data_IF_990661161607
#
_entry.id   IF_990661161607
#
_cell.length_a   1.000
_cell.length_b   1.000
_cell.length_c   1.000
_cell.angle_alpha   90.00
_cell.angle_beta   90.00
_cell.angle_gamma   90.00
#
_symmetry.space_group_name_H-M   'P 1'
#
loop_
_entity.id
_entity.type
_entity.pdbx_description
1 polymer ?
#
# COMPACT_ATOMS: atom_id res chain seq x y z
N UNK A 1 -13.58 -10.57 9.24
CA UNK A 1 -12.18 -10.25 9.11
C UNK A 1 -11.75 -9.45 7.24
N UNK A 2 -11.64 -8.29 7.28
CA UNK A 2 -10.76 -7.64 6.01
C UNK A 2 -9.47 -7.45 5.60
N UNK A 3 -9.06 -7.76 4.60
CA UNK A 3 -7.72 -7.35 4.10
C UNK A 3 -7.74 -6.49 2.72
N UNK A 4 -7.17 -5.14 2.78
CA UNK A 4 -7.21 -4.17 1.48
C UNK A 4 -5.70 -4.24 1.34
N UNK A 5 -5.41 -4.92 -0.76
CA UNK A 5 -4.17 -4.69 -0.84
C UNK A 5 -4.30 -3.10 -1.52
N UNK A 6 -3.15 -2.71 -1.79
CA UNK A 6 -2.72 -1.35 -2.93
C UNK A 6 -1.62 -2.19 -3.33
N UNK A 7 -2.34 -2.39 -5.22
CA UNK A 7 -1.12 -2.53 -5.83
C UNK A 7 -0.54 -1.18 -6.89
N UNK A 8 0.09 -0.70 -6.29
CA UNK A 8 1.43 0.60 -7.08
C UNK A 8 1.62 0.60 -8.43
N UNK A 9 2.02 -1.07 -9.08
CA UNK A 9 2.48 -0.94 -10.34
C UNK A 9 1.18 -0.45 -11.22
N UNK A 10 1.91 -0.03 -12.17
CA UNK A 10 0.62 0.26 -13.44
C UNK A 10 0.96 -0.76 -14.13
N UNK A 11 1.41 -1.79 -14.10
CA UNK A 11 0.99 -3.51 -14.74
C UNK A 11 -0.08 -3.93 -13.99
N UNK A 12 -1.81 -3.85 -14.35
CA UNK A 12 -2.45 -4.88 -13.35
C UNK A 12 -2.14 -6.00 -13.15
N UNK A 13 -2.08 -6.79 -13.68
CA UNK A 13 -1.76 -8.06 -14.05
C UNK A 13 -0.01 -8.46 -13.97
N UNK A 14 0.99 -7.55 -13.48
CA UNK A 14 2.52 -8.04 -13.21
C UNK A 14 2.40 -8.61 -12.27
N UNK A 15 3.85 -8.51 -11.53
CA UNK A 15 4.72 -9.32 -10.73
C UNK A 15 4.36 -8.93 -9.41
N UNK A 16 3.77 -7.56 -8.87
CA UNK A 16 3.44 -6.93 -7.89
C UNK A 16 1.86 -7.95 -7.67
N UNK A 17 1.24 -7.16 -8.60
CA UNK A 17 -0.28 -7.99 -8.22
C UNK A 17 -0.26 -9.32 -8.16
N UNK A 18 0.67 -10.20 -8.85
CA UNK A 18 1.33 -12.10 -8.45
C UNK A 18 1.62 -11.73 -6.83
N UNK A 19 2.41 -11.30 -6.69
CA UNK A 19 2.98 -11.29 -5.05
C UNK A 19 1.59 -11.10 -4.10
N UNK A 20 0.75 -9.90 -4.18
CA UNK A 20 -0.06 -9.71 -3.56
C UNK A 20 -1.47 -11.04 -3.73
N UNK A 21 -1.54 -11.50 -4.51
CA UNK A 21 -2.46 -13.11 -4.57
C UNK A 21 -2.42 -14.01 -3.93
N UNK A 22 -0.58 -13.92 -4.37
CA UNK A 22 0.06 -15.30 -3.23
C UNK A 22 -0.50 -15.04 -1.56
N UNK A 23 -0.55 -13.84 -1.34
CA UNK A 23 -0.28 -13.69 -0.21
C UNK A 23 -2.23 -13.87 0.42
N UNK A 24 -2.70 -13.02 -0.66
CA UNK A 24 -4.47 -13.31 -1.04
C UNK A 24 -5.15 -14.71 -0.90
N UNK A 25 -4.31 -15.36 -1.98
CA UNK A 25 -4.75 -17.15 -1.73
C UNK A 25 -4.34 -17.86 -0.32
N UNK A 26 -3.59 -17.38 0.61
CA UNK A 26 -3.32 -17.88 2.17
C UNK A 26 -4.58 -16.91 2.76
N UNK A 27 -4.74 -15.90 2.79
CA UNK A 27 -6.17 -15.29 3.63
C UNK A 27 -7.17 -15.84 3.20
N UNK A 28 -7.67 -16.31 1.77
CA UNK A 28 -8.81 -16.42 1.61
C UNK A 28 -8.73 -18.27 2.00
N UNK A 29 -7.78 -18.49 2.05
CA UNK A 29 -8.47 -20.10 2.73
C UNK A 29 -9.13 -19.71 4.21
N UNK A 30 -8.55 -19.21 4.94
CA UNK A 30 -8.77 -18.86 6.37
C UNK A 30 -9.87 -18.31 6.07
N UNK A 31 -10.58 -18.06 5.31
CA UNK A 31 -11.89 -17.04 5.17
C UNK A 31 -11.82 -15.55 5.10
N UNK A 32 -11.06 -15.13 5.10
CA UNK A 32 -10.31 -13.70 5.24
C UNK A 32 -11.18 -12.76 4.33
N UNK A 33 -11.94 -11.46 4.00
CA UNK A 33 -12.31 -11.25 2.58
C UNK A 33 -10.95 -10.47 2.52
N UNK A 34 -10.73 -10.21 0.93
CA UNK A 34 -9.71 -9.70 0.35
C UNK A 34 -10.38 -8.97 -0.80
N UNK A 35 -9.81 -7.43 -0.45
CA UNK A 35 -10.24 -6.14 -1.89
C UNK A 35 -8.48 -5.66 -2.55
N UNK A 36 -8.52 -5.84 -3.42
CA UNK A 36 -7.17 -5.17 -4.64
C UNK A 36 -7.55 -4.30 -5.32
N UNK A 37 -6.89 -2.89 -4.48
CA UNK A 37 -6.76 -1.70 -5.34
C UNK A 37 -5.63 -1.56 -6.01
N UNK A 38 -6.17 -1.02 -7.55
CA UNK A 38 -4.95 -1.00 -8.47
C UNK A 38 -5.19 0.61 -8.85
N UNK A 39 -3.97 1.00 -7.46
CA UNK A 39 -3.21 2.67 -7.70
C UNK A 39 -3.48 3.45 -9.33
N UNK A 40 -3.21 2.33 -10.44
CA UNK A 40 -2.85 3.04 -12.01
C UNK A 40 -4.26 3.25 -12.30
N UNK A 41 -5.63 2.93 -11.97
CA UNK A 41 -6.95 2.96 -12.32
C UNK A 41 -7.38 4.39 -12.15
N UNK A 42 -7.20 5.24 -11.38
CA UNK A 42 -7.48 6.41 -10.87
C UNK A 42 -6.55 7.02 -10.28
N UNK A 43 -6.08 8.37 -10.15
CA UNK A 43 -5.63 9.23 -10.06
C UNK A 43 -5.44 9.50 -8.39
N UNK A 44 -4.11 9.88 -8.06
CA UNK A 44 -3.90 10.11 -6.67
C UNK A 44 -3.00 11.30 -6.59
N UNK A 45 -2.94 12.17 -5.77
CA UNK A 45 -1.99 13.69 -6.13
C UNK A 45 -1.30 13.55 -4.41
N UNK A 46 -0.18 13.67 -5.02
CA UNK A 46 0.54 13.97 -3.44
C UNK A 46 0.29 15.01 -2.12
N UNK A 47 0.23 14.97 -1.43
CA UNK A 47 -0.43 15.83 -0.30
C UNK A 47 0.30 17.01 -0.41
N UNK A 48 -0.37 18.33 -0.56
CA UNK A 48 -0.50 20.36 -0.80
C UNK A 48 0.23 20.30 0.16
N UNK A 49 0.19 19.91 1.43
CA UNK A 49 0.28 20.46 2.88
C UNK A 49 -0.78 21.33 3.22
N UNK A 50 -1.93 21.54 2.78
CA UNK A 50 -3.20 22.63 3.49
C UNK A 50 -3.11 22.45 4.56
N UNK A 51 -2.99 21.56 5.24
CA UNK A 51 -3.33 21.29 6.74
C UNK A 51 -4.78 21.34 7.10
N UNK A 52 -5.64 20.96 5.90
CA UNK A 52 -7.65 21.20 6.50
C UNK A 52 -7.11 19.49 6.90
N UNK A 53 -7.25 18.66 6.43
CA UNK A 53 -7.09 17.30 7.55
C UNK A 53 -7.21 17.77 9.09
N UNK A 54 -6.19 18.07 9.80
CA UNK A 54 -5.75 18.54 10.98
C UNK A 54 -7.11 19.97 11.48
N UNK A 55 -7.05 20.42 10.73
CA UNK A 55 -8.43 21.67 11.32
C UNK A 55 -9.83 21.29 10.94
N UNK A 56 -10.37 20.24 9.87
CA UNK A 56 -12.14 19.59 9.86
C UNK A 56 -12.11 18.30 10.70
N UNK A 57 -11.01 17.15 11.31
CA UNK A 57 -11.09 16.17 11.87
C UNK A 57 -12.04 15.27 11.59
N UNK A 58 -12.29 15.45 9.90
CA UNK A 58 -13.07 14.50 9.50
C UNK A 58 -13.43 13.08 9.24
N UNK A 59 -12.18 12.54 9.36
CA UNK A 59 -11.38 11.36 8.89
C UNK A 59 -10.98 11.40 7.52
N UNK A 60 -10.87 12.68 6.58
CA UNK A 60 -10.46 13.01 5.59
C UNK A 60 -9.62 13.78 4.73
N UNK A 61 -9.21 13.75 3.72
CA UNK A 61 -8.39 14.87 3.08
C UNK A 61 -9.56 15.70 2.32
N UNK A 62 -9.02 17.11 2.52
CA UNK A 62 -10.21 18.55 2.08
C UNK A 62 -9.96 18.06 0.20
N UNK A 63 -8.83 17.72 0.11
CA UNK A 63 -8.99 17.59 -2.02
C UNK A 63 -10.09 16.22 -2.06
N UNK A 64 -10.78 16.64 -2.32
CA UNK A 64 -12.00 15.42 -3.15
C UNK A 64 -11.89 15.32 -4.67
N UNK A 65 -11.15 15.46 -5.22
CA UNK A 65 -11.02 15.65 -7.10
C UNK A 65 -10.46 14.57 -7.09
N UNK A 66 -9.85 13.37 -6.09
CA UNK A 66 -8.77 12.67 -6.64
C UNK A 66 -9.24 11.08 -5.95
N UNK A 67 -9.09 10.03 -5.62
CA UNK A 67 -9.49 8.75 -5.11
C UNK A 67 -8.79 8.86 -3.81
N UNK A 68 -7.62 9.62 -2.86
CA UNK A 68 -7.70 9.50 -1.94
C UNK A 68 -8.15 9.24 -0.72
N UNK A 69 -9.43 9.57 -1.01
CA UNK A 69 -10.83 9.39 0.20
C UNK A 69 -11.35 8.44 0.05
N UNK A 70 -11.90 7.62 -0.92
CA UNK A 70 -11.92 6.31 -1.20
C UNK A 70 -10.76 5.23 -0.61
N UNK A 71 -9.81 5.79 -0.78
CA UNK A 71 -8.71 4.40 -0.43
C UNK A 71 -8.34 4.96 0.83
N UNK A 72 -8.63 5.74 1.63
CA UNK A 72 -8.94 6.16 3.23
C UNK A 72 -9.77 5.28 3.71
N UNK A 73 -11.20 5.43 3.21
CA UNK A 73 -12.42 4.50 3.60
C UNK A 73 -12.24 3.21 3.40
N UNK A 74 -11.68 2.93 2.38
CA UNK A 74 -11.32 1.20 2.32
C UNK A 74 -9.98 0.69 3.37
N UNK A 75 -9.21 1.86 3.71
CA UNK A 75 -8.19 1.34 5.39
C UNK A 75 -8.71 1.45 5.99
N UNK A 76 -9.84 2.46 6.56
CA UNK A 76 -10.81 2.38 7.52
C UNK A 76 -11.93 1.16 8.03
N UNK A 77 -12.04 0.45 6.45
CA UNK A 77 -12.75 -0.57 6.80
C UNK A 77 -12.41 -2.33 6.76
N UNK A 78 -10.98 -2.02 6.60
CA UNK A 78 -10.21 -3.00 6.41
C UNK A 78 -9.00 -3.26 8.34
N UNK A 79 -8.91 -4.64 8.70
CA UNK A 79 -8.48 -4.81 9.83
C UNK A 79 -6.90 -5.19 9.50
N UNK A 80 -6.41 -5.57 8.21
CA UNK A 80 -5.26 -5.71 7.41
C UNK A 80 -4.83 -4.66 6.09
N UNK A 81 -3.94 -4.02 5.91
CA UNK A 81 -3.51 -3.42 4.79
C UNK A 81 -2.72 -4.02 4.76
N UNK A 82 -2.27 -4.22 3.13
CA UNK A 82 -0.64 -4.57 2.07
C UNK A 82 -0.74 -3.55 1.07
N UNK A 83 0.49 -2.96 1.71
CA UNK A 83 1.42 -2.55 0.13
C UNK A 83 2.21 -3.00 -0.47
N UNK A 84 1.72 -3.19 -1.43
CA UNK A 84 3.18 -3.77 -2.59
C UNK A 84 3.23 -3.05 -3.74
N UNK A 85 4.38 -2.72 -4.17
CA UNK A 85 5.37 -1.72 -5.20
C UNK A 85 5.74 -2.36 -6.14
N UNK A 86 6.10 -2.31 -7.22
CA UNK A 86 7.44 -2.68 -7.91
C UNK A 86 8.71 -1.30 -7.57
N UNK A 87 9.76 -1.51 -8.09
CA UNK A 87 10.74 -0.44 -7.47
C UNK A 87 11.30 0.56 -9.08
N UNK A 88 10.78 1.70 -8.36
CA UNK A 88 10.97 3.16 -9.53
C UNK A 88 11.76 3.64 -8.96
N UNK A 89 13.18 3.64 -9.94
CA UNK A 89 14.46 4.75 -9.16
C UNK A 89 14.81 4.21 -8.02
N UNK A 90 14.84 2.88 -7.34
CA UNK A 90 15.35 3.00 -5.95
C UNK A 90 14.38 3.07 -5.32
N UNK A 91 13.23 3.17 -5.43
CA UNK A 91 12.19 3.03 -3.92
C UNK A 91 10.72 2.79 -5.05
N UNK A 92 9.55 3.18 -4.50
CA UNK A 92 8.02 3.04 -4.88
C UNK A 92 7.38 3.78 -5.77
N UNK A 93 6.80 3.22 -6.03
CA UNK A 93 6.08 4.26 -7.43
C UNK A 93 5.17 5.51 -6.53
N UNK A 94 5.48 6.80 -7.72
CA UNK A 94 4.96 8.01 -6.79
C UNK A 94 3.36 7.51 -7.03
N UNK A 95 2.43 7.00 -7.16
CA UNK A 95 0.99 6.78 -6.83
C UNK A 95 0.65 6.16 -5.35
N UNK A 96 2.14 5.00 -5.11
CA UNK A 96 2.22 4.30 -3.67
C UNK A 96 2.82 5.52 -2.46
N UNK A 97 3.69 6.67 -3.00
CA UNK A 97 3.98 7.71 -2.50
C UNK A 97 2.89 8.52 -1.82
N UNK A 98 2.11 9.00 -3.19
CA UNK A 98 0.82 9.77 -2.62
C UNK A 98 0.34 9.47 -1.90
N UNK A 99 -0.14 7.96 -1.95
CA UNK A 99 -0.92 7.37 -1.00
C UNK A 99 -0.25 6.91 0.33
N UNK A 100 0.90 6.93 0.51
CA UNK A 100 1.44 6.72 2.19
C UNK A 100 1.25 8.81 2.21
N UNK A 101 1.60 9.33 1.33
CA UNK A 101 1.59 10.74 2.14
C UNK A 101 0.37 11.25 2.44
N UNK A 102 -0.62 11.24 1.29
CA UNK A 102 -2.45 11.47 1.68
C UNK A 102 -2.49 10.84 2.97
N UNK A 103 -2.82 9.58 3.19
CA UNK A 103 -3.30 8.88 4.08
C UNK A 103 -2.48 8.84 5.54
N UNK A 104 -1.44 9.10 5.75
CA UNK A 104 -0.62 9.03 6.78
C UNK A 104 -0.89 10.69 7.52
N UNK A 105 -0.79 11.74 6.76
CA UNK A 105 -1.05 13.17 7.30
C UNK A 105 -2.50 13.29 8.13
N UNK A 106 -3.41 12.38 6.71
CA UNK A 106 -5.41 12.63 7.34
C UNK A 106 -5.30 11.52 8.76
N UNK A 107 -4.25 10.59 8.68
CA UNK A 107 -4.48 9.40 9.75
C UNK A 107 -3.82 10.20 11.06
N UNK A 108 -2.52 10.48 10.78
CA UNK A 108 -1.73 11.32 12.27
C UNK A 108 -2.64 12.43 12.40
N UNK A 109 -3.44 13.67 12.01
CA UNK A 109 -4.33 14.66 12.51
C UNK A 109 -5.76 14.26 12.98
N UNK A 110 -6.15 12.29 12.62
CA UNK A 110 -7.28 12.45 13.23
C UNK A 110 -7.49 11.06 13.98
N UNK A 111 -6.19 11.39 14.96
CA UNK A 111 -6.07 10.09 16.66
C UNK A 111 -5.42 8.94 16.05
N UNK A 112 -4.57 8.78 14.75
CA UNK A 112 -3.94 7.39 14.40
C UNK A 112 -4.89 6.56 14.03
N UNK A 113 -6.43 6.80 12.88
CA UNK A 113 -6.84 6.25 12.75
C UNK A 113 -6.77 4.58 12.38
N UNK A 114 -5.28 4.67 11.61
CA UNK A 114 -5.02 2.53 11.69
C UNK A 114 -3.96 2.44 12.75
N UNK A 115 -4.27 2.49 13.41
CA UNK A 115 -3.20 2.49 14.98
C UNK A 115 -3.80 0.80 15.20
N UNK A 116 -2.94 0.11 15.61
CA UNK A 116 -3.42 -1.20 16.02
C UNK A 116 -3.96 -2.14 14.78
N UNK A 117 -4.24 -1.81 13.61
CA UNK A 117 -4.28 -2.37 12.03
C UNK A 117 -3.08 -3.30 11.72
N UNK A 118 -3.19 -4.10 11.33
CA UNK A 118 -2.01 -5.14 10.87
C UNK A 118 -1.36 -4.48 9.43
N UNK A 119 -0.26 -4.54 9.19
CA UNK A 119 -0.06 -4.36 8.22
C UNK A 119 1.18 -5.48 7.42
N UNK A 120 1.28 -5.70 6.25
CA UNK A 120 2.62 -5.96 5.25
C UNK A 120 3.14 -5.58 3.60
N UNK A 121 4.35 -5.47 3.33
CA UNK A 121 4.79 -4.65 1.97
C UNK A 121 5.19 -5.55 1.39
N UNK A 122 4.84 -5.37 0.47
CA UNK A 122 5.73 -6.34 -0.82
C UNK A 122 6.31 -5.74 -1.82
N UNK A 123 7.34 -5.97 -2.45
CA UNK A 123 8.21 -5.77 -3.43
C UNK A 123 8.67 -6.35 -4.75
N UNK A 124 8.55 -6.08 -5.65
CA UNK A 124 8.75 -6.48 -7.11
C UNK A 124 9.86 -5.88 -7.82
N UNK A 125 10.99 -6.20 -7.67
CA UNK A 125 12.11 -5.22 -8.22
C UNK A 125 13.35 -6.16 -9.26
N UNK A 126 13.73 -5.53 -10.32
CA UNK A 126 14.29 -6.59 -10.68
C UNK A 126 15.83 -6.77 -10.74
N UNK A 127 16.92 -5.29 -10.06
CA UNK A 127 18.10 -5.38 -9.57
C UNK A 127 18.48 -4.98 -8.08
N UNK A 128 18.02 -3.88 -7.41
CA UNK A 128 17.79 -2.89 -6.79
C UNK A 128 17.11 -2.25 -6.07
N UNK A 129 17.45 -1.92 -5.00
CA UNK A 129 16.21 -0.57 -4.67
C UNK A 129 15.32 -1.24 -3.59
N UNK A 130 14.84 -2.74 -3.77
CA UNK A 130 13.76 -3.18 -2.18
C UNK A 130 13.84 -3.34 -1.63
N UNK A 131 14.94 -3.32 -0.73
CA UNK A 131 15.31 -2.62 0.55
C UNK A 131 14.76 -1.24 0.97
N UNK A 132 14.89 -0.46 0.14
CA UNK A 132 14.86 1.11 0.52
C UNK A 132 12.91 1.18 0.15
N UNK A 133 12.92 0.64 -0.97
CA UNK A 133 11.17 0.23 -1.46
C UNK A 133 10.46 -0.16 -0.31
N UNK A 134 10.84 -1.00 0.23
CA UNK A 134 9.76 -2.03 2.05
C UNK A 134 10.25 -0.62 2.86
N UNK A 135 11.52 -0.42 3.24
CA UNK A 135 11.58 0.46 4.22
C UNK A 135 10.69 2.01 4.15
N UNK A 136 10.31 2.55 2.80
CA UNK A 136 9.06 3.22 2.75
C UNK A 136 7.85 3.10 3.34
N UNK A 137 7.27 2.17 2.65
CA UNK A 137 5.77 0.95 3.21
C UNK A 137 6.03 1.14 4.55
N UNK A 138 6.97 0.31 5.17
CA UNK A 138 7.34 0.06 6.65
C UNK A 138 7.31 1.15 7.20
N UNK A 139 7.42 2.50 6.80
CA UNK A 139 7.98 3.39 7.78
C UNK A 139 6.31 4.49 7.75
N UNK A 140 5.69 3.69 7.03
CA UNK A 140 4.11 4.19 7.07
C UNK A 140 3.55 3.68 7.88
N UNK A 141 3.41 2.07 8.33
CA UNK A 141 3.02 1.39 9.20
C UNK A 141 3.51 1.43 10.40
N UNK A 142 4.91 2.04 10.37
CA UNK A 142 5.49 2.06 12.02
C UNK A 142 4.94 3.75 12.22
N UNK A 143 5.34 4.58 11.17
CA UNK A 143 4.22 5.92 12.01
C UNK A 143 2.94 5.44 12.54
N UNK A 144 2.31 5.30 11.94
CA UNK A 144 0.82 4.65 12.11
C UNK A 144 0.63 4.12 13.50
N UNK A 145 1.59 3.58 13.75
CA UNK A 145 1.00 2.67 15.18
C UNK A 145 0.42 1.47 14.70
N UNK A 146 0.89 0.95 13.39
CA UNK A 146 0.35 -0.29 13.10
C UNK A 146 1.01 -1.63 13.36
N UNK A 147 0.79 -2.88 13.49
CA UNK A 147 1.30 -4.22 13.73
C UNK A 147 2.16 -4.55 12.23
N UNK A 148 3.28 -4.30 12.01
CA UNK A 148 3.73 -5.01 10.89
C UNK A 148 4.24 -6.11 11.40
N UNK A 149 3.34 -7.21 10.55
CA UNK A 149 3.63 -8.55 10.40
C UNK A 149 4.30 -9.61 9.35
N UNK A 150 4.93 -8.69 8.09
CA UNK A 150 5.69 -8.86 7.49
C UNK A 150 5.83 -8.41 6.17
N UNK A 151 6.98 -8.91 5.61
CA UNK A 151 7.50 -8.44 3.94
C UNK A 151 8.04 -9.41 3.48
N UNK A 152 7.68 -9.08 1.78
CA UNK A 152 8.36 -10.07 0.61
C UNK A 152 9.25 -8.90 -0.35
N UNK A 153 10.09 -9.87 -0.75
CA UNK A 153 10.76 -9.31 -1.82
C UNK A 153 11.07 -10.38 -3.22
N UNK A 154 10.32 -9.92 -4.22
CA UNK A 154 10.77 -11.57 -5.61
C UNK A 154 11.44 -10.27 -6.66
N UNK A 155 11.74 -10.93 -7.19
CA UNK A 155 12.70 -10.55 -8.46
C UNK A 155 11.93 -11.11 -9.96
N UNK A 156 11.76 -10.14 -10.81
CA UNK A 156 11.13 -10.39 -11.91
C UNK A 156 10.86 -8.62 -12.82
N UNK A 157 11.47 -8.98 -13.86
CA UNK A 157 11.48 -7.89 -14.82
C UNK A 157 9.96 -8.24 -15.84
N UNK A 158 9.77 -9.32 -16.40
CA UNK A 158 8.40 -9.72 -17.09
C UNK A 158 7.69 -9.67 -16.55
N UNK A 159 6.67 -9.79 -16.73
CA UNK A 159 5.23 -10.11 -16.25
C UNK A 159 5.45 -11.91 -16.00
N UNK A 160 5.36 -11.97 -14.70
CA UNK A 160 5.18 -13.42 -14.11
C UNK A 160 6.54 -14.26 -14.01
N UNK A 161 7.36 -13.11 -14.34
CA UNK A 161 9.03 -13.99 -13.90
C UNK A 161 9.30 -14.05 -11.89
N UNK A 162 8.36 -13.26 -11.34
CA UNK A 162 8.41 -13.80 -10.11
C UNK A 162 8.13 -15.24 -9.69
N UNK A 163 7.28 -15.79 -10.27
CA UNK A 163 6.88 -17.14 -9.61
C UNK A 163 8.64 -18.23 -10.20
N UNK A 164 9.12 -17.91 -10.77
CA UNK A 164 10.42 -18.26 -11.39
C UNK A 164 11.60 -17.75 -9.95
N UNK A 165 10.94 -17.26 -9.54
CA UNK A 165 12.53 -16.57 -8.62
C UNK A 165 12.75 -17.53 -7.55
N UNK A 166 13.80 -17.85 -7.63
CA UNK A 166 14.38 -19.14 -6.81
C UNK A 166 15.10 -18.65 -5.74
N UNK A 167 15.54 -17.07 -5.64
CA UNK A 167 16.49 -16.66 -4.69
C UNK A 167 15.09 -16.13 -3.43
N UNK A 168 13.76 -16.15 -3.67
CA UNK A 168 13.06 -15.92 -2.64
C UNK A 168 13.09 -16.67 -1.50
#
# INVERSE_FOLDING_TARGET
MKVVAFNGSPRKDGNTSILIRHVFSELEKQGIETDLVQLSEKEIHGCIACEKCSQNRDRHCAVKSDAANEYIDKMLGAEGIILGSPVYFQDVTPQMKALIDRTGYVARSNGRMFKDKVGASLVALRRSGGISALDTMNHFFLSGQMILVGRGIAFGREIGEVEKDDEG
#
